data_IF_090434721030
#
_entry.id   IF_090434721030
#
_cell.length_a   1.000
_cell.length_b   1.000
_cell.length_c   1.000
_cell.angle_alpha   90.00
_cell.angle_beta   90.00
_cell.angle_gamma   90.00
#
_symmetry.space_group_name_H-M   'P 1'
#
loop_
_entity.id
_entity.type
_entity.pdbx_description
1 polymer ?
#
# COMPACT_ATOMS: atom_id res chain seq x y z
N UNK A 1 6.10 -1.10 -7.77
CA UNK A 1 5.59 -2.56 -8.23
C UNK A 1 4.18 -2.85 -8.15
N UNK A 2 3.39 -1.95 -6.67
CA UNK A 2 2.30 -2.99 -6.20
C UNK A 2 1.37 -2.47 -6.58
N UNK A 3 1.25 -1.56 -7.59
CA UNK A 3 -0.07 -1.49 -8.80
C UNK A 3 -0.81 -1.64 -9.81
N UNK A 4 0.89 -2.56 -10.26
CA UNK A 4 0.27 -3.31 -11.59
C UNK A 4 0.23 -4.73 -11.46
N UNK A 5 0.18 -4.95 -9.96
CA UNK A 5 0.11 -6.61 -9.17
C UNK A 5 -1.68 -6.39 -9.78
N UNK A 6 -2.37 -5.20 -8.21
CA UNK A 6 -2.85 -5.22 -7.54
C UNK A 6 -4.08 -4.82 -9.08
N UNK A 7 -3.44 -4.61 -10.46
CA UNK A 7 -4.77 -3.58 -11.23
C UNK A 7 -5.21 -5.39 -11.69
N UNK A 8 -3.88 -6.02 -12.15
CA UNK A 8 -4.07 -7.24 -12.96
C UNK A 8 -5.11 -8.51 -12.26
N UNK A 9 -5.00 -8.89 -10.53
CA UNK A 9 -5.84 -9.12 -9.75
C UNK A 9 -6.95 -8.54 -9.86
N UNK A 10 -7.74 -7.38 -9.74
CA UNK A 10 -8.98 -7.12 -9.93
C UNK A 10 -9.62 -7.20 -11.50
N UNK A 11 -8.75 -7.18 -12.63
CA UNK A 11 -9.01 -7.27 -13.85
C UNK A 11 -9.42 -9.04 -13.73
N UNK A 12 -8.99 -10.09 -12.74
CA UNK A 12 -8.99 -11.43 -12.97
C UNK A 12 -10.96 -11.42 -12.08
N UNK A 13 -10.83 -11.09 -11.11
CA UNK A 13 -12.13 -10.74 -10.11
C UNK A 13 -13.52 -10.15 -11.12
N UNK A 14 -12.91 -9.28 -11.94
CA UNK A 14 -14.04 -8.35 -13.10
C UNK A 14 -14.15 -9.43 -14.30
N UNK A 15 -13.07 -10.54 -14.54
CA UNK A 15 -13.55 -11.59 -15.52
C UNK A 15 -14.35 -12.68 -14.84
N UNK A 16 -14.61 -13.24 -13.59
CA UNK A 16 -14.36 -13.74 -13.06
C UNK A 16 -16.31 -13.73 -12.61
N UNK A 17 -16.54 -12.58 -12.78
CA UNK A 17 -17.93 -11.58 -12.57
C UNK A 17 -17.76 -11.97 -11.01
N UNK A 18 -17.05 -11.68 -10.51
CA UNK A 18 -16.92 -11.53 -8.69
C UNK A 18 -16.96 -10.03 -8.34
N UNK A 19 -16.55 -9.17 -9.42
CA UNK A 19 -16.71 -7.62 -9.82
C UNK A 19 -17.85 -7.33 -10.51
N UNK A 20 -18.52 -6.30 -10.94
CA UNK A 20 -19.11 -6.16 -12.10
C UNK A 20 -19.48 -4.21 -12.26
N UNK A 21 -19.18 -3.65 -13.14
CA UNK A 21 -19.23 -2.20 -13.60
C UNK A 21 -20.14 -1.23 -12.86
N UNK A 22 -21.58 -2.12 -12.87
CA UNK A 22 -22.66 -1.66 -12.84
C UNK A 22 -22.83 -1.97 -11.23
N UNK A 23 -23.88 -0.92 -10.93
CA UNK A 23 -24.20 -0.70 -9.26
C UNK A 23 -24.93 -2.61 -8.95
N UNK A 24 -25.06 -3.18 -7.96
CA UNK A 24 -24.21 -3.27 -7.17
C UNK A 24 -22.75 -3.86 -7.40
N UNK A 25 -21.50 -3.37 -7.51
CA UNK A 25 -20.23 -3.58 -8.11
C UNK A 25 -19.78 -5.07 -7.31
N UNK A 26 -20.68 -5.26 -6.21
CA UNK A 26 -20.26 -7.03 -5.18
C UNK A 26 -21.65 -7.36 -5.45
N UNK A 27 -21.47 -8.67 -6.72
CA UNK A 27 -22.53 -9.22 -6.78
C UNK A 27 -22.88 -9.94 -4.65
N UNK A 28 -21.86 -10.71 -4.50
CA UNK A 28 -22.04 -11.07 -3.07
C UNK A 28 -22.71 -10.13 -1.88
N UNK A 29 -22.29 -8.65 -2.08
CA UNK A 29 -22.90 -7.97 -0.86
C UNK A 29 -24.34 -7.63 -1.45
N UNK A 30 -25.08 -8.24 -1.70
CA UNK A 30 -26.89 -7.76 -2.47
C UNK A 30 -27.76 -7.46 -0.89
N UNK A 31 -27.25 -7.73 0.19
CA UNK A 31 -28.18 -7.52 1.43
C UNK A 31 -27.59 -6.20 2.23
N UNK A 32 -28.43 -4.95 2.64
CA UNK A 32 -27.59 -3.30 3.16
C UNK A 32 -26.58 -4.38 4.24
N UNK A 33 -27.28 -5.11 5.26
CA UNK A 33 -26.62 -5.20 6.23
C UNK A 33 -24.86 -5.78 6.18
N UNK A 34 -25.10 -7.04 5.30
CA UNK A 34 -23.46 -7.37 4.92
C UNK A 34 -22.69 -6.58 4.53
N UNK A 35 -23.24 -5.99 3.53
CA UNK A 35 -22.46 -4.75 2.95
C UNK A 35 -21.60 -3.93 4.12
N UNK A 36 -22.12 -3.40 5.25
CA UNK A 36 -21.73 -2.31 5.84
C UNK A 36 -20.06 -3.46 6.52
N UNK A 37 -20.47 -4.67 6.86
CA UNK A 37 -19.54 -5.22 7.92
C UNK A 37 -18.70 -6.18 6.67
N UNK A 38 -18.86 -6.32 5.59
CA UNK A 38 -17.91 -6.71 4.54
C UNK A 38 -16.92 -5.12 4.23
N UNK A 39 -17.41 -3.98 4.04
CA UNK A 39 -16.50 -2.81 4.04
C UNK A 39 -15.57 -2.23 5.39
N UNK A 40 -16.14 -2.68 6.14
CA UNK A 40 -15.58 -2.30 7.66
C UNK A 40 -14.05 -3.34 7.86
N UNK A 41 -14.78 -4.30 7.15
CA UNK A 41 -13.25 -5.73 7.73
C UNK A 41 -12.22 -5.37 6.15
N UNK A 42 -12.62 -5.43 5.09
CA UNK A 42 -11.44 -4.15 4.26
C UNK A 42 -11.08 -3.47 4.39
N UNK A 43 -11.82 -2.26 4.65
CA UNK A 43 -10.94 -1.21 5.74
C UNK A 43 -10.10 -0.84 7.03
N UNK A 44 -10.39 -2.05 7.65
CA UNK A 44 -9.38 -2.38 8.81
C UNK A 44 -8.30 -3.10 8.79
N UNK A 45 -8.51 -3.85 7.01
CA UNK A 45 -7.33 -5.21 7.05
C UNK A 45 -6.49 -3.77 5.91
N UNK A 46 -7.23 -3.48 5.01
CA UNK A 46 -6.37 -2.42 3.75
C UNK A 46 -5.90 -0.95 4.44
N UNK A 47 -5.99 -0.77 5.57
CA UNK A 47 -5.52 0.75 6.34
C UNK A 47 -3.81 -0.20 7.42
N UNK A 48 -4.20 -1.19 7.85
CA UNK A 48 -3.41 -2.24 8.30
C UNK A 48 -1.99 -1.93 7.66
N UNK A 49 -2.41 -3.23 6.23
CA UNK A 49 -1.38 -3.20 5.15
C UNK A 49 -1.18 -1.92 4.61
N UNK A 50 -1.74 -0.73 4.76
CA UNK A 50 -1.42 0.62 4.11
C UNK A 50 -0.23 1.54 5.31
N UNK A 51 -0.57 1.31 6.20
CA UNK A 51 0.03 1.27 7.40
C UNK A 51 1.71 1.05 7.64
N UNK A 52 1.51 -0.95 7.64
CA UNK A 52 2.62 -1.75 7.74
C UNK A 52 3.74 -1.11 6.53
N UNK A 53 3.26 -0.80 5.19
CA UNK A 53 3.79 -0.61 3.80
C UNK A 53 4.64 1.27 3.83
N UNK A 54 3.47 1.74 4.53
CA UNK A 54 4.30 3.16 4.87
C UNK A 54 5.38 3.39 5.73
N UNK A 55 5.34 2.43 7.23
CA UNK A 55 5.88 2.20 7.94
C UNK A 55 7.67 1.74 7.50
N UNK A 56 7.73 0.85 6.60
CA UNK A 56 8.51 -0.07 6.37
C UNK A 56 9.41 0.91 5.44
N UNK A 57 8.60 1.67 4.46
CA UNK A 57 9.25 2.75 3.73
C UNK A 57 9.54 3.82 4.51
N UNK A 58 9.05 4.22 5.21
CA UNK A 58 9.77 4.87 6.51
C UNK A 58 11.01 4.74 6.90
N UNK A 59 10.84 3.19 7.34
CA UNK A 59 12.12 3.15 7.79
C UNK A 59 13.78 2.96 6.76
N UNK A 60 13.34 2.14 5.62
CA UNK A 60 14.06 2.80 4.72
C UNK A 60 14.84 3.61 4.63
N UNK A 61 13.98 5.16 3.97
CA UNK A 61 14.31 6.21 4.08
C UNK A 61 15.21 6.73 4.87
N UNK A 62 14.75 6.94 6.67
CA UNK A 62 15.03 7.58 7.29
C UNK A 62 17.05 6.62 7.55
N UNK A 63 17.09 5.04 7.52
CA UNK A 63 18.37 4.79 7.48
C UNK A 63 19.24 5.09 6.85
N UNK A 64 18.84 5.24 5.32
CA UNK A 64 19.33 5.84 4.16
C UNK A 64 19.75 7.39 4.85
N UNK A 65 18.82 8.08 5.20
CA UNK A 65 19.08 9.16 5.68
C UNK A 65 20.43 9.85 6.71
N UNK A 66 20.48 8.97 7.69
CA UNK A 66 21.12 9.04 8.80
C UNK A 66 22.40 8.02 8.48
N UNK A 67 22.13 6.99 7.24
CA UNK A 67 23.37 6.44 6.67
C UNK A 67 24.33 7.57 5.88
N UNK A 68 24.06 8.55 4.79
CA UNK A 68 24.36 9.77 4.44
C UNK A 68 25.27 10.76 5.44
N UNK A 69 24.14 11.00 5.89
CA UNK A 69 24.51 11.68 7.24
C UNK A 69 26.04 11.45 7.93
N UNK A 70 25.93 10.12 8.39
CA UNK A 70 27.36 9.54 8.80
C UNK A 70 28.38 9.29 7.84
N UNK A 71 28.33 9.15 6.50
CA UNK A 71 29.43 9.38 5.46
C UNK A 71 29.76 10.66 5.29
N UNK A 72 28.94 11.55 5.54
CA UNK A 72 29.38 12.89 5.55
C UNK A 72 30.18 13.93 6.52
N UNK A 73 29.76 13.48 7.53
CA UNK A 73 30.63 13.60 9.18
C UNK A 73 31.92 12.60 8.95
N UNK A 74 32.21 11.48 8.40
CA UNK A 74 33.33 10.77 7.89
C UNK A 74 34.42 11.23 7.11
N UNK A 75 33.70 12.07 6.09
CA UNK A 75 34.91 12.91 5.08
C UNK A 75 35.94 14.07 5.82
N UNK A 76 36.32 14.11 6.64
CA UNK A 76 37.36 14.98 7.33
C UNK A 76 37.85 16.30 6.02
N UNK A 77 37.55 17.47 6.13
CA UNK A 77 38.29 18.50 5.78
C UNK A 77 39.50 18.41 4.91
N UNK A 78 39.64 17.42 4.10
CA UNK A 78 40.72 17.89 2.94
C UNK A 78 40.01 18.48 1.63
N UNK A 79 39.71 19.68 1.30
CA UNK A 79 39.74 20.64 0.51
C UNK A 79 39.21 22.00 1.34
N UNK A 80 41.08 21.95 1.83
CA UNK A 80 41.19 23.38 1.76
C UNK A 80 42.88 23.67 1.48
N UNK A 81 42.80 24.07 0.13
CA UNK A 81 44.37 24.84 -0.16
C UNK A 81 45.06 25.24 0.86
#
# INVERSE_FOLDING_TARGET
>A
MLFGGSFLLAFEHLWHGEIVPWFPFLTAAADPGDRAQMLYEMSTVGVMMAVSVTLVWGAVTAASCILERRNASVKPAKESE
#
